data_IF_162762765267
#
_entry.id   IF_162762765267
#
_cell.length_a   1.000
_cell.length_b   1.000
_cell.length_c   1.000
_cell.angle_alpha   90.00
_cell.angle_beta   90.00
_cell.angle_gamma   90.00
#
_symmetry.space_group_name_H-M   'P 1'
#
loop_
_entity.id
_entity.type
_entity.pdbx_description
1 polymer ?
#
# COMPACT_ATOMS: atom_id res chain seq x y z
N UNK A 1 4.32 -1.79 -29.00
CA UNK A 1 3.38 -1.70 -27.85
C UNK A 1 2.75 -0.31 -28.00
N UNK A 2 1.63 -0.07 -27.62
CA UNK A 2 1.29 0.70 -27.11
C UNK A 2 1.35 0.98 -25.68
N UNK A 3 1.67 2.68 -26.02
CA UNK A 3 1.85 3.43 -24.67
C UNK A 3 0.91 3.04 -23.26
N UNK A 4 1.50 2.38 -21.90
CA UNK A 4 0.56 2.01 -20.75
C UNK A 4 0.03 3.21 -20.53
N UNK A 5 -0.49 4.15 -20.51
CA UNK A 5 -1.29 5.04 -19.66
C UNK A 5 -1.95 5.30 -18.90
N UNK A 6 -2.03 5.77 -17.75
CA UNK A 6 -3.35 6.06 -16.70
C UNK A 6 -4.43 6.81 -17.06
N UNK A 7 -5.56 6.50 -17.11
CA UNK A 7 -6.64 6.86 -17.30
C UNK A 7 -6.33 8.79 -16.85
N UNK A 8 -7.37 9.50 -17.35
CA UNK A 8 -7.15 11.28 -16.97
C UNK A 8 -7.59 11.20 -15.07
N UNK A 9 -6.31 11.79 -14.53
CA UNK A 9 -6.49 12.18 -13.67
C UNK A 9 -7.49 13.06 -12.90
N UNK A 10 -8.53 12.83 -12.15
CA UNK A 10 -9.54 13.70 -12.22
C UNK A 10 -9.36 13.82 -10.23
N UNK A 11 -10.21 14.95 -9.90
CA UNK A 11 -10.12 15.85 -8.31
C UNK A 11 -11.54 15.33 -8.01
N UNK A 12 -11.74 14.78 -6.57
CA UNK A 12 -13.11 15.06 -5.91
C UNK A 12 -12.88 15.52 -4.15
N UNK A 13 -13.75 16.87 -4.13
CA UNK A 13 -14.33 16.72 -2.99
C UNK A 13 -14.89 16.05 -2.24
N UNK A 14 -13.48 15.47 -1.28
CA UNK A 14 -13.85 14.16 0.33
C UNK A 14 -13.85 14.97 1.68
N UNK A 15 -15.15 15.43 2.52
CA UNK A 15 -14.68 15.15 3.47
C UNK A 15 -14.57 17.47 3.34
N UNK A 16 -13.13 17.45 3.85
CA UNK A 16 -12.65 18.79 4.32
C UNK A 16 -11.16 19.23 3.00
N UNK A 17 -10.96 17.56 1.93
CA UNK A 17 -9.92 17.72 1.39
C UNK A 17 -10.59 17.70 -0.06
N UNK A 18 -9.58 18.17 -1.05
CA UNK A 18 -9.48 17.40 -2.23
C UNK A 18 -9.10 16.15 -2.29
N UNK A 19 -9.11 15.55 -3.20
CA UNK A 19 -8.30 13.90 -3.70
C UNK A 19 -7.76 13.73 -5.37
N UNK A 20 -7.02 13.68 -5.47
CA UNK A 20 -6.67 13.52 -6.85
C UNK A 20 -6.82 11.47 -6.94
N UNK A 21 -7.19 11.40 -7.92
CA UNK A 21 -7.38 9.91 -7.82
C UNK A 21 -7.25 9.86 -9.71
N UNK A 22 -7.51 8.26 -9.80
CA UNK A 22 -7.16 7.48 -11.04
C UNK A 22 -8.85 6.96 -10.95
N UNK A 23 -9.54 6.54 -11.79
CA UNK A 23 -10.62 5.38 -11.57
C UNK A 23 -10.96 5.72 -13.28
N UNK A 24 -10.91 3.58 -13.48
CA UNK A 24 -11.23 3.13 -14.52
C UNK A 24 -12.33 1.82 -14.53
N UNK A 25 -12.46 0.97 -15.69
CA UNK A 25 -12.95 -0.58 -15.36
C UNK A 25 -14.37 -0.68 -14.61
N UNK A 26 -14.77 -1.46 -14.90
CA UNK A 26 -16.26 -2.36 -14.17
C UNK A 26 -16.25 -3.59 -14.08
N UNK A 27 -16.95 -3.79 -12.60
CA UNK A 27 -16.81 -4.97 -11.95
C UNK A 27 -16.27 -5.46 -10.86
N UNK A 28 -16.68 -6.58 -10.03
CA UNK A 28 -16.49 -6.63 -8.88
C UNK A 28 -15.39 -7.68 -8.70
N UNK A 29 -14.63 -8.58 -8.03
CA UNK A 29 -14.60 -7.29 -6.46
C UNK A 29 -13.66 -5.90 -7.70
N UNK A 30 -13.53 -5.00 -6.46
CA UNK A 30 -13.12 -3.46 -7.34
C UNK A 30 -11.12 -3.51 -6.70
N UNK A 31 -10.37 -3.13 -7.87
CA UNK A 31 -9.11 -3.02 -7.46
C UNK A 31 -8.58 -1.33 -6.77
N UNK A 32 -8.28 -1.79 -5.26
CA UNK A 32 -7.87 -0.33 -4.60
C UNK A 32 -6.78 -0.35 -4.73
N UNK A 33 -5.67 0.36 -5.28
CA UNK A 33 -4.14 0.33 -5.28
C UNK A 33 -4.05 1.32 -4.14
N UNK A 34 -2.94 1.34 -3.26
CA UNK A 34 -2.47 2.42 -1.65
C UNK A 34 -0.97 2.36 -2.05
N UNK A 35 -0.45 4.09 -2.64
CA UNK A 35 1.12 3.84 -2.78
C UNK A 35 2.10 3.65 -1.68
N UNK A 36 3.27 3.95 -1.55
CA UNK A 36 4.14 3.83 -0.59
C UNK A 36 4.06 5.19 -0.34
N UNK A 37 5.16 5.72 0.39
CA UNK A 37 4.75 6.75 1.39
C UNK A 37 5.73 7.69 0.00
N UNK A 38 4.74 8.95 0.20
CA UNK A 38 5.04 10.06 -1.13
C UNK A 38 5.19 9.40 -2.55
N UNK A 39 4.45 8.18 -2.50
CA UNK A 39 4.13 7.86 -3.78
C UNK A 39 2.76 8.23 -4.52
N UNK A 40 2.86 8.81 -5.79
CA UNK A 40 1.56 9.26 -6.39
C UNK A 40 1.36 8.25 -7.31
N UNK A 41 -0.08 8.55 -7.46
CA UNK A 41 -0.98 7.34 -8.59
C UNK A 41 0.00 7.20 -9.67
N UNK A 42 0.61 7.84 -10.43
CA UNK A 42 1.70 7.07 -11.33
C UNK A 42 2.22 6.01 -11.14
N UNK A 43 2.69 5.56 -9.95
CA UNK A 43 3.07 4.47 -9.43
C UNK A 43 2.72 3.29 -9.51
N UNK A 44 1.76 3.16 -10.07
CA UNK A 44 0.67 2.01 -10.81
C UNK A 44 0.51 2.16 -12.04
N UNK A 45 1.31 3.16 -13.11
CA UNK A 45 0.75 3.23 -14.57
C UNK A 45 1.85 1.77 -15.77
N UNK A 46 2.37 0.48 -14.87
CA UNK A 46 2.12 -0.43 -16.14
C UNK A 46 1.32 -1.14 -15.25
N UNK A 47 0.85 -1.32 -14.51
CA UNK A 47 -0.47 -2.14 -14.03
C UNK A 47 -1.89 -2.16 -13.92
N UNK A 48 -1.97 -0.92 -13.88
CA UNK A 48 -3.39 -0.19 -13.61
C UNK A 48 -4.24 -0.48 -15.02
N UNK A 49 -3.84 0.04 -16.16
CA UNK A 49 -4.50 -0.49 -17.36
C UNK A 49 -4.73 -1.89 -17.60
N UNK A 50 -3.94 -2.76 -16.98
CA UNK A 50 -4.28 -4.63 -17.49
C UNK A 50 -5.47 -4.57 -16.36
N UNK A 51 -5.05 -4.50 -15.09
CA UNK A 51 -6.44 -4.11 -13.62
C UNK A 51 -7.81 -3.55 -14.57
N UNK A 52 -8.06 -2.42 -14.75
CA UNK A 52 -9.16 -1.93 -15.52
C UNK A 52 -9.78 -2.70 -16.37
N UNK A 53 -9.22 -2.66 -17.08
CA UNK A 53 -9.38 -4.15 -18.23
C UNK A 53 -10.06 -5.47 -17.92
N UNK A 54 -10.20 -5.80 -16.63
CA UNK A 54 -10.97 -6.83 -16.10
C UNK A 54 -11.51 -6.35 -14.91
N UNK A 55 -11.35 -5.37 -14.40
CA UNK A 55 -12.21 -4.87 -12.81
C UNK A 55 -12.16 -3.35 -13.02
N UNK A 56 -13.19 -2.53 -12.04
CA UNK A 56 -12.94 -1.27 -11.48
C UNK A 56 -11.54 -1.04 -10.54
N UNK A 57 -10.93 -0.26 -11.06
CA UNK A 57 -9.66 -0.34 -10.53
C UNK A 57 -9.43 1.17 -10.14
N UNK A 58 -9.13 1.96 -8.82
CA UNK A 58 -9.24 3.00 -8.36
C UNK A 58 -7.47 3.43 -7.51
N UNK A 59 -7.26 4.15 -8.15
CA UNK A 59 -5.92 4.85 -7.29
C UNK A 59 -5.73 6.34 -6.53
N UNK A 60 -5.87 6.74 -5.54
CA UNK A 60 -5.41 7.97 -5.22
C UNK A 60 -4.38 8.56 -4.46
N UNK A 61 -4.07 9.67 -5.04
CA UNK A 61 -2.73 10.52 -3.99
C UNK A 61 -3.36 10.57 -2.70
N UNK A 62 -2.75 10.97 -1.46
CA UNK A 62 -3.39 10.81 -0.26
C UNK A 62 -2.59 12.34 -0.31
N UNK A 63 -2.97 13.35 0.88
CA UNK A 63 -2.96 14.37 0.85
C UNK A 63 -1.12 14.84 0.79
N UNK A 64 -1.08 16.14 0.51
CA UNK A 64 -0.03 16.40 -0.07
C UNK A 64 1.00 15.89 -1.44
N UNK A 65 0.02 14.77 -2.20
CA UNK A 65 0.80 14.24 -3.19
C UNK A 65 0.06 14.70 -4.19
N UNK A 66 0.64 15.32 -5.45
CA UNK A 66 -0.31 15.91 -6.84
C UNK A 66 -1.21 16.82 -6.58
N UNK A 67 -2.28 16.98 -7.26
CA UNK A 67 -3.25 17.55 -6.52
C UNK A 67 -4.26 17.68 -5.54
N UNK A 68 -3.86 16.73 -4.61
CA UNK A 68 -4.60 16.18 -3.60
C UNK A 68 -4.00 17.68 -2.53
N UNK A 69 -5.31 18.08 -1.94
CA UNK A 69 -4.88 18.93 -0.64
C UNK A 69 -3.69 18.80 -0.20
N UNK A 70 -3.04 19.74 0.76
CA UNK A 70 -2.20 19.51 1.47
C UNK A 70 -2.77 18.98 2.97
N UNK A 71 -2.12 18.32 3.69
CA UNK A 71 -2.68 17.20 4.73
C UNK A 71 -3.17 18.72 5.79
N UNK A 72 -4.37 18.19 6.30
CA UNK A 72 -5.01 19.21 7.20
C UNK A 72 -5.33 18.68 9.02
N UNK A 73 -5.09 17.21 8.71
CA UNK A 73 -4.64 16.54 10.21
C UNK A 73 -3.14 15.93 10.05
N UNK A 74 -2.85 15.25 11.25
CA UNK A 74 -1.70 14.34 11.20
C UNK A 74 -2.04 13.17 10.10
N UNK A 75 -1.45 13.19 9.36
CA UNK A 75 -1.88 11.60 8.10
C UNK A 75 -1.11 10.40 9.10
N UNK A 76 -1.90 9.76 9.85
CA UNK A 76 -1.65 8.56 10.72
C UNK A 76 -2.57 7.78 9.46
N UNK A 77 -2.29 6.82 9.87
CA UNK A 77 -2.82 4.96 9.33
C UNK A 77 -4.74 5.47 9.48
N UNK A 78 -5.09 5.63 10.16
CA UNK A 78 -6.48 6.12 10.66
C UNK A 78 -6.63 6.77 10.10
N UNK A 79 -6.71 7.79 9.67
CA UNK A 79 -6.72 9.06 8.91
C UNK A 79 -6.97 8.37 7.56
N UNK A 80 -5.85 7.88 7.16
CA UNK A 80 -5.48 7.78 5.67
C UNK A 80 -6.61 6.84 5.58
N UNK A 81 -7.01 6.05 6.19
CA UNK A 81 -8.09 4.71 5.98
C UNK A 81 -9.44 5.83 5.77
N UNK A 82 -9.60 6.55 6.97
CA UNK A 82 -11.17 7.53 6.54
C UNK A 82 -11.25 8.08 5.64
N UNK A 83 -10.10 8.84 5.10
CA UNK A 83 -10.16 9.56 3.69
C UNK A 83 -10.17 8.57 2.72
N UNK A 84 -9.53 7.35 2.33
CA UNK A 84 -10.03 6.34 1.25
C UNK A 84 -10.83 5.72 1.65
N UNK A 85 -11.38 5.71 2.47
CA UNK A 85 -12.71 4.59 2.62
C UNK A 85 -13.70 5.75 1.81
N UNK A 86 -13.83 7.20 2.44
CA UNK A 86 -14.39 8.41 2.39
C UNK A 86 -14.24 8.47 0.57
N UNK A 87 -13.36 8.54 -0.14
CA UNK A 87 -12.93 8.80 -1.47
C UNK A 87 -14.24 7.60 -2.33
N UNK A 88 -13.31 6.10 -1.97
CA UNK A 88 -14.22 5.08 -2.51
C UNK A 88 -15.71 5.26 -2.30
N UNK A 89 -16.13 6.29 -1.43
CA UNK A 89 -18.13 5.98 -1.21
C UNK A 89 -18.44 7.11 -1.94
N UNK A 90 -17.31 8.33 -2.12
CA UNK A 90 -17.78 9.30 -2.62
C UNK A 90 -17.79 9.13 -4.40
N UNK A 91 -17.43 8.27 -4.85
CA UNK A 91 -16.27 7.56 -6.41
C UNK A 91 -17.51 6.31 -6.29
N UNK A 92 -18.41 5.85 -5.50
CA UNK A 92 -19.17 5.02 -5.89
C UNK A 92 -18.73 3.46 -6.14
N UNK A 93 -17.84 3.43 -5.95
CA UNK A 93 -16.37 2.37 -6.36
C UNK A 93 -17.97 0.65 -5.41
N UNK A 94 -17.87 0.06 -6.50
CA UNK A 94 -17.99 -1.35 -5.92
C UNK A 94 -17.92 -1.62 -4.69
N UNK A 95 -18.20 -2.70 -3.91
CA UNK A 95 -17.50 -3.49 -3.34
C UNK A 95 -17.84 -4.64 -3.51
N UNK A 96 -17.00 -5.98 -2.92
CA UNK A 96 -15.82 -5.78 -2.28
C UNK A 96 -14.83 -5.47 -2.75
N UNK A 97 -13.79 -5.16 -2.04
CA UNK A 97 -12.91 -4.47 -2.07
C UNK A 97 -11.47 -5.70 -2.34
N UNK A 98 -10.46 -5.55 -3.28
CA UNK A 98 -9.37 -6.23 -3.28
C UNK A 98 -8.42 -4.99 -2.69
N UNK A 99 -7.99 -4.86 -1.93
CA UNK A 99 -6.60 -3.55 -1.26
C UNK A 99 -5.33 -4.19 -1.52
N UNK A 100 -4.12 -3.30 -2.24
CA UNK A 100 -3.59 -4.01 -3.13
C UNK A 100 -2.10 -2.69 -2.20
N UNK A 101 -1.60 -2.89 -1.09
CA UNK A 101 -0.61 -1.69 -0.63
C UNK A 101 1.00 -1.84 -0.70
N UNK A 102 1.21 -0.98 -1.47
CA UNK A 102 2.87 -1.39 -1.54
C UNK A 102 3.55 -0.72 -0.80
N UNK A 103 5.06 -0.97 0.16
CA UNK A 103 5.31 -0.18 0.75
C UNK A 103 4.64 0.42 2.45
N UNK A 104 4.66 1.42 2.97
CA UNK A 104 3.72 2.69 3.78
C UNK A 104 2.40 1.83 3.24
N UNK A 105 1.81 1.84 1.86
CA UNK A 105 0.35 1.22 1.51
C UNK A 105 0.44 0.12 2.46
N UNK A 106 0.83 -1.30 2.51
CA UNK A 106 0.67 -2.28 3.25
C UNK A 106 0.42 -1.65 4.83
N UNK A 107 0.64 -1.06 5.61
CA UNK A 107 -0.06 -0.50 6.83
C UNK A 107 -1.06 -0.20 6.74
N UNK A 108 -1.29 0.77 5.72
CA UNK A 108 -2.70 1.13 5.28
C UNK A 108 -3.54 0.52 5.33
N UNK A 109 -3.60 -0.75 4.32
CA UNK A 109 -4.47 -1.79 3.82
C UNK A 109 -4.98 -2.57 4.73
N UNK A 110 -3.47 -2.96 5.71
CA UNK A 110 -3.57 -3.67 6.95
C UNK A 110 -4.97 -3.07 8.02
N UNK A 111 -4.81 -1.66 8.21
CA UNK A 111 -5.59 -1.30 9.14
C UNK A 111 -7.22 -1.32 8.65
N UNK A 112 -6.73 -1.29 7.16
CA UNK A 112 -8.50 -0.77 6.78
C UNK A 112 -9.30 -2.20 6.89
N UNK A 113 -8.50 -3.37 6.37
CA UNK A 113 -8.78 -4.78 6.68
C UNK A 113 -9.60 -5.03 8.00
N UNK A 114 -8.77 -4.85 9.05
CA UNK A 114 -9.38 -4.67 10.38
C UNK A 114 -10.12 -4.48 10.59
N UNK A 115 -10.60 -2.68 10.25
CA UNK A 115 -11.70 -1.98 11.01
C UNK A 115 -12.73 -2.17 9.67
N UNK A 116 -12.52 -2.99 8.55
CA UNK A 116 -13.94 -2.34 7.68
C UNK A 116 -13.56 -4.00 7.02
N UNK A 117 -13.59 -5.09 7.39
CA UNK A 117 -13.77 -6.40 6.73
C UNK A 117 -14.55 -6.84 6.12
N UNK A 118 -15.83 -6.52 6.17
CA UNK A 118 -17.44 -6.94 5.45
C UNK A 118 -17.04 -6.24 4.19
N UNK A 119 -16.25 -5.20 3.78
CA UNK A 119 -15.62 -4.43 2.59
C UNK A 119 -14.91 -5.10 2.10
N UNK A 120 -14.16 -5.81 2.15
CA UNK A 120 -12.43 -6.59 1.70
C UNK A 120 -13.04 -7.97 1.26
N UNK A 121 -12.73 -8.09 -0.01
CA UNK A 121 -12.22 -9.63 -0.45
C UNK A 121 -11.16 -10.27 -0.51
N UNK A 122 -9.98 -9.43 -0.29
CA UNK A 122 -8.71 -9.94 0.10
C UNK A 122 -7.40 -8.84 -0.19
N UNK A 123 -6.20 -9.21 0.38
CA UNK A 123 -5.14 -8.21 0.57
C UNK A 123 -4.29 -8.42 -0.02
N UNK A 124 -3.51 -7.50 -1.06
CA UNK A 124 -2.11 -8.26 -1.46
C UNK A 124 -1.12 -6.66 -1.06
N UNK A 125 -0.27 -7.58 -0.64
CA UNK A 125 0.82 -6.69 -0.08
C UNK A 125 1.93 -6.53 -1.10
N UNK A 126 2.28 -5.62 -1.25
CA UNK A 126 4.23 -5.69 -2.15
C UNK A 126 4.87 -4.57 -1.17
N UNK A 127 5.93 -5.98 -1.32
CA UNK A 127 7.10 -5.75 -0.31
C UNK A 127 6.69 -4.16 0.63
N UNK A 128 5.94 -4.59 1.40
CA UNK A 128 5.06 -3.72 2.36
C UNK A 128 5.61 -3.58 3.35
N UNK A 129 5.76 -2.21 4.00
CA UNK A 129 6.39 -1.66 5.53
C UNK A 129 5.86 -2.97 6.35
N UNK A 130 6.32 -3.35 7.27
CA UNK A 130 6.03 -3.56 8.85
C UNK A 130 5.75 -3.00 9.83
N UNK A 131 5.06 -3.37 11.06
CA UNK A 131 5.04 -2.45 12.13
C UNK A 131 7.18 -2.99 12.73
N UNK A 132 7.48 -4.06 12.57
CA UNK A 132 8.67 -4.19 12.68
C UNK A 132 9.98 -3.75 11.92
N UNK A 133 9.55 -3.75 11.17
CA UNK A 133 10.34 -2.64 9.96
C UNK A 133 10.60 -1.43 10.76
N UNK A 134 9.69 -0.42 11.00
CA UNK A 134 9.56 0.73 11.49
C UNK A 134 9.83 0.96 12.74
N UNK A 135 10.34 -0.45 13.76
CA UNK A 135 10.69 -0.26 14.93
C UNK A 135 12.17 -0.60 15.02
N UNK A 136 12.43 -1.17 13.92
CA UNK A 136 14.20 -1.57 13.73
C UNK A 136 14.92 -0.95 12.79
N UNK A 137 14.14 -0.59 11.63
CA UNK A 137 14.92 0.85 11.09
C UNK A 137 16.18 2.02 11.50
N UNK A 138 15.83 2.66 13.17
CA UNK A 138 16.61 3.21 13.12
C UNK A 138 17.55 3.18 13.95
N UNK A 139 17.80 1.29 14.09
CA UNK A 139 18.79 0.50 14.68
C UNK A 139 20.05 0.53 13.59
N UNK A 140 20.04 0.49 12.48
CA UNK A 140 20.65 0.48 11.21
C UNK A 140 21.12 1.19 10.42
N UNK A 141 20.78 2.21 10.82
CA UNK A 141 21.06 3.93 10.52
C UNK A 141 22.46 4.04 10.89
N UNK A 142 23.59 3.97 9.96
CA UNK A 142 25.06 5.04 10.54
C UNK A 142 24.87 5.91 11.07
N UNK A 143 25.54 6.38 11.68
CA UNK A 143 25.66 7.87 12.18
C UNK A 143 26.01 8.91 10.70
N UNK A 144 26.16 8.52 9.93
CA UNK A 144 26.23 9.91 8.56
C UNK A 144 24.57 9.72 7.86
N UNK A 145 24.32 8.93 8.05
CA UNK A 145 22.83 8.76 7.46
C UNK A 145 21.79 9.41 8.53
N UNK A 146 22.21 8.91 9.78
CA UNK A 146 21.30 10.04 10.59
C UNK A 146 22.01 11.63 10.55
N UNK A 147 23.03 11.86 10.40
CA UNK A 147 23.58 13.57 10.12
C UNK A 147 22.81 13.67 9.24
N UNK A 148 22.96 13.21 7.79
CA UNK A 148 22.48 13.53 6.24
C UNK A 148 21.06 13.65 6.47
N UNK A 149 20.07 12.73 7.36
CA UNK A 149 18.82 13.20 7.65
C UNK A 149 18.25 14.23 7.99
N UNK A 150 18.97 14.60 9.53
CA UNK A 150 19.15 15.82 10.38
C UNK A 150 19.36 17.08 9.54
N UNK A 151 20.13 17.37 8.46
CA UNK A 151 20.88 17.98 7.37
C UNK A 151 19.81 18.60 6.55
N UNK A 152 19.04 17.33 6.04
CA UNK A 152 17.94 17.38 4.60
C UNK A 152 16.66 17.65 5.48
N UNK A 153 16.37 17.36 7.22
CA UNK A 153 14.70 18.28 7.69
C UNK A 153 15.41 19.79 8.12
N UNK A 154 16.83 20.35 8.51
CA UNK A 154 16.56 21.49 8.55
C UNK A 154 16.56 22.76 7.35
N UNK A 155 17.05 21.84 6.37
CA UNK A 155 17.00 22.41 4.77
C UNK A 155 15.80 22.85 4.12
N UNK A 156 15.03 21.46 4.58
CA UNK A 156 13.63 20.92 3.72
C UNK A 156 12.89 20.12 5.16
N UNK A 157 12.09 21.06 6.13
CA UNK A 157 11.63 20.15 7.06
C UNK A 157 9.81 19.66 6.31
N UNK A 158 10.39 18.26 6.91
CA UNK A 158 8.75 17.88 6.18
C UNK A 158 7.26 18.42 7.27
N UNK A 159 6.52 17.97 6.60
CA UNK A 159 4.81 18.88 6.90
C UNK A 159 4.72 18.26 7.76
N UNK A 160 4.61 18.24 9.09
CA UNK A 160 4.24 17.94 10.30
C UNK A 160 3.38 16.82 10.69
N UNK A 161 2.57 16.98 9.87
CA UNK A 161 1.76 16.19 9.02
C UNK A 161 1.93 15.54 8.05
N UNK A 162 3.15 14.98 7.76
CA UNK A 162 3.55 14.36 6.76
C UNK A 162 3.61 12.84 7.59
N UNK A 163 2.51 12.09 6.83
CA UNK A 163 2.60 10.10 6.55
C UNK A 163 3.90 9.66 7.25
N UNK A 164 4.95 10.17 6.82
CA UNK A 164 6.14 9.24 7.89
C UNK A 164 6.76 10.15 8.99
N UNK A 165 6.19 11.60 9.26
CA UNK A 165 6.41 11.82 10.81
C UNK A 165 4.98 11.29 11.58
N UNK A 166 4.46 10.66 11.30
CA UNK A 166 2.96 9.90 11.83
C UNK A 166 3.14 8.53 12.08
N UNK A 167 4.37 7.60 11.84
CA UNK A 167 4.39 6.13 12.02
C UNK A 167 4.23 5.86 12.91
N UNK A 168 4.89 6.22 14.18
CA UNK A 168 4.70 5.86 15.73
C UNK A 168 3.65 5.92 16.25
N UNK A 169 2.24 6.77 15.67
CA UNK A 169 1.05 6.90 15.92
C UNK A 169 0.23 5.71 14.86
N UNK A 170 0.66 5.39 13.55
CA UNK A 170 0.28 4.27 13.01
C UNK A 170 0.56 3.16 13.44
N UNK A 171 1.66 3.03 14.25
CA UNK A 171 1.82 1.46 14.40
C UNK A 171 1.32 1.45 16.29
N UNK A 172 0.84 2.02 17.10
CA UNK A 172 -0.41 2.53 17.81
C UNK A 172 -1.23 2.09 17.86
N UNK A 173 -1.98 2.78 16.65
CA UNK A 173 -3.02 2.35 15.30
C UNK A 173 -3.23 0.80 15.40
N UNK A 174 -2.20 0.12 14.87
CA UNK A 174 -2.06 -1.09 14.76
C UNK A 174 -2.42 -2.10 15.55
N UNK A 175 -1.41 -1.61 16.57
CA UNK A 175 -1.14 -2.36 17.86
C UNK A 175 -2.99 -2.42 18.80
N UNK A 176 -3.34 -1.45 18.70
CA UNK A 176 -4.98 -1.53 19.25
C UNK A 176 -5.82 -2.09 18.51
N UNK A 177 -5.77 -2.20 17.19
CA UNK A 177 -6.44 -2.49 15.95
C UNK A 177 -6.76 -3.86 15.92
N UNK A 178 -8.74 -4.47 15.86
CA UNK A 178 -9.22 -5.62 16.15
C UNK A 178 -8.14 -6.83 15.54
N UNK A 179 -7.98 -7.99 15.83
CA UNK A 179 -7.54 -8.90 14.55
C UNK A 179 -7.48 -8.78 13.18
N UNK A 180 -6.31 -8.95 12.23
CA UNK A 180 -6.54 -9.24 10.96
C UNK A 180 -7.43 -10.28 10.79
N UNK A 181 -8.45 -10.03 9.52
CA UNK A 181 -9.82 -10.91 9.69
C UNK A 181 -8.82 -12.53 8.28
N UNK A 182 -9.47 -13.28 8.61
CA UNK A 182 -9.18 -14.45 7.45
C UNK A 182 -9.89 -14.38 6.68
N UNK A 183 -9.06 -13.45 5.92
CA UNK A 183 -8.84 -13.59 4.31
C UNK A 183 -8.16 -13.92 3.55
N UNK A 184 -7.84 -14.12 2.48
CA UNK A 184 -6.98 -14.51 1.41
C UNK A 184 -5.97 -13.17 1.50
N UNK A 185 -4.56 -13.32 1.83
CA UNK A 185 -3.60 -12.59 2.01
C UNK A 185 -2.54 -13.13 1.43
N UNK A 186 -2.20 -12.24 0.10
CA UNK A 186 -0.81 -12.35 -0.41
C UNK A 186 0.29 -11.21 -0.28
N UNK A 187 1.41 -11.82 0.17
CA UNK A 187 2.33 -10.88 0.05
C UNK A 187 4.04 -11.20 -0.89
N UNK A 188 3.89 -9.77 -2.04
CA UNK A 188 4.84 -10.72 -2.81
C UNK A 188 6.09 -9.81 -2.57
N UNK A 189 6.89 -10.39 -2.40
CA UNK A 189 7.91 -10.12 -1.52
C UNK A 189 9.58 -10.33 -3.16
N UNK A 190 10.22 -9.13 -2.88
CA UNK A 190 10.90 -8.98 -4.10
C UNK A 190 12.16 -10.13 -3.94
N UNK A 191 12.78 -10.67 -4.97
CA UNK A 191 14.34 -11.78 -4.71
C UNK A 191 15.39 -11.00 -4.51
N UNK A 192 15.26 -9.78 -5.36
CA UNK A 192 16.89 -8.94 -5.41
C UNK A 192 16.92 -7.48 -4.18
N UNK A 193 17.76 -8.03 -3.32
CA UNK A 193 17.81 -7.08 -2.04
C UNK A 193 18.52 -5.73 -2.86
N UNK A 194 18.20 -5.04 -1.77
CA UNK A 194 19.15 -3.58 -2.12
C UNK A 194 20.36 -3.58 -2.14
N UNK A 195 21.06 -2.81 -2.24
CA UNK A 195 22.80 -3.35 -2.92
C UNK A 195 23.26 -3.55 -1.90
N UNK A 196 23.67 -4.88 -1.61
CA UNK A 196 24.13 -5.60 -1.18
C UNK A 196 25.47 -4.65 -0.25
N UNK A 197 26.25 -3.75 -0.76
CA UNK A 197 27.12 -3.46 -0.66
C UNK A 197 26.84 -1.75 0.55
N UNK A 198 26.05 -1.62 0.40
CA UNK A 198 25.24 -0.61 1.14
C UNK A 198 24.93 -0.81 2.52
N UNK A 199 23.58 -2.02 2.28
CA UNK A 199 22.82 -2.55 2.95
C UNK A 199 22.98 -3.50 4.41
N UNK A 200 23.60 -3.18 5.63
CA UNK A 200 23.92 -4.38 6.62
C UNK A 200 22.87 -5.87 6.07
N UNK A 201 23.53 -7.08 5.97
CA UNK A 201 23.35 -7.78 6.08
C UNK A 201 21.70 -8.40 7.29
N UNK A 202 22.37 -8.32 8.38
CA UNK A 202 21.25 -8.51 9.42
C UNK A 202 20.22 -7.30 9.08
N UNK A 203 20.16 -6.74 8.81
CA UNK A 203 18.75 -5.30 8.11
C UNK A 203 17.71 -6.47 6.59
N UNK A 204 19.11 -6.49 5.69
CA UNK A 204 18.34 -7.85 4.78
C UNK A 204 17.43 -8.85 5.16
N UNK A 205 18.22 -9.58 6.21
CA UNK A 205 17.71 -11.10 6.85
C UNK A 205 16.43 -10.39 7.60
N UNK A 206 16.62 -9.97 8.11
CA UNK A 206 15.19 -8.96 9.37
C UNK A 206 14.17 -8.49 8.49
N UNK A 207 14.58 -7.84 7.30
CA UNK A 207 13.61 -7.32 6.46
C UNK A 207 12.74 -8.91 5.32
N UNK A 208 13.65 -9.99 5.04
CA UNK A 208 13.46 -11.67 4.31
C UNK A 208 12.45 -11.97 5.61
N UNK A 209 12.74 -11.90 7.22
CA UNK A 209 11.92 -12.54 7.98
C UNK A 209 10.53 -11.35 8.19
N UNK A 210 10.10 -10.24 8.27
CA UNK A 210 8.88 -9.61 8.23
C UNK A 210 8.28 -10.33 6.94
N UNK A 211 8.68 -9.81 6.16
CA UNK A 211 7.90 -10.25 4.83
C UNK A 211 7.44 -11.86 5.10
N UNK A 212 8.48 -12.48 4.83
CA UNK A 212 7.52 -13.86 5.88
C UNK A 212 6.14 -13.85 6.41
N UNK A 213 6.82 -13.29 8.09
CA UNK A 213 5.46 -13.12 8.84
C UNK A 213 4.60 -12.26 8.55
N UNK A 214 4.34 -11.44 7.67
CA UNK A 214 3.44 -10.79 7.14
C UNK A 214 1.93 -11.96 6.46
N UNK A 215 2.28 -13.14 6.66
CA UNK A 215 1.57 -13.94 5.86
C UNK A 215 0.55 -14.78 6.78
N UNK A 216 1.61 -14.60 8.33
CA UNK A 216 0.56 -15.19 9.09
C UNK A 216 -0.45 -14.77 10.17
N UNK A 217 -0.69 -12.99 9.32
CA UNK A 217 -1.74 -12.02 9.60
C UNK A 217 -2.90 -13.02 9.43
N UNK A 218 -2.60 -13.43 8.26
CA UNK A 218 -4.16 -14.42 7.93
C UNK A 218 -3.68 -16.01 7.73
N UNK A 219 -4.55 -16.70 8.14
CA UNK A 219 -4.57 -18.33 7.55
C UNK A 219 -4.70 -18.66 6.32
N UNK A 220 -5.10 -17.77 5.43
CA UNK A 220 -5.41 -17.83 4.23
C UNK A 220 -3.94 -17.17 3.36
N UNK A 221 -2.75 -16.64 4.44
CA UNK A 221 -1.91 -16.07 3.81
C UNK A 221 -0.86 -16.57 3.70
N UNK A 222 -0.44 -16.34 2.36
CA UNK A 222 0.80 -16.93 1.31
C UNK A 222 1.95 -15.87 0.73
N UNK A 223 2.93 -15.79 0.61
CA UNK A 223 4.45 -15.21 0.11
C UNK A 223 4.33 -16.07 -1.43
N UNK A 224 4.49 -14.71 -2.18
CA UNK A 224 4.66 -14.99 -3.43
C UNK A 224 6.15 -14.03 -4.04
N UNK A 225 7.14 -14.76 -4.74
CA UNK A 225 8.31 -14.30 -4.69
C UNK A 225 8.28 -13.94 -6.18
N UNK A 226 8.95 -12.32 -5.91
CA UNK A 226 9.26 -11.51 -7.45
C UNK A 226 10.54 -11.57 -7.72
N UNK A 227 11.43 -12.59 -8.07
CA UNK A 227 12.50 -12.63 -8.38
C UNK A 227 13.47 -11.84 -8.94
N UNK A 228 12.77 -11.22 -10.01
CA UNK A 228 13.07 -9.97 -10.78
C UNK A 228 13.43 -8.53 -10.28
N UNK A 229 12.56 -8.32 -9.16
CA UNK A 229 12.03 -7.63 -8.80
C UNK A 229 12.90 -7.01 -6.98
N UNK A 230 13.02 -5.96 -6.91
CA UNK A 230 13.39 -5.36 -5.45
C UNK A 230 11.97 -4.71 -5.23
N UNK A 231 12.36 -3.29 -3.96
CA UNK A 231 11.06 -2.57 -3.48
C UNK A 231 10.09 -2.54 -4.59
N UNK A 232 10.47 -2.40 -5.83
CA UNK A 232 8.97 -1.98 -6.90
C UNK A 232 8.78 -2.95 -7.79
N UNK A 233 8.03 -4.27 -7.40
CA UNK A 233 7.38 -5.45 -8.38
C UNK A 233 6.38 -4.97 -9.19
N UNK A 234 5.48 -3.82 -8.53
CA UNK A 234 4.78 -2.54 -9.79
C UNK A 234 5.50 -2.55 -10.68
N UNK A 235 6.74 -2.48 -10.91
CA UNK A 235 7.47 -1.48 -11.70
C UNK A 235 8.45 -2.67 -12.66
N UNK A 236 8.63 -3.91 -12.02
CA UNK A 236 10.00 -4.53 -12.67
C UNK A 236 9.26 -5.56 -12.82
N UNK A 237 8.33 -6.51 -12.77
CA UNK A 237 7.20 -7.43 -12.84
C UNK A 237 6.03 -7.13 -12.65
N UNK A 238 5.35 -6.29 -13.26
CA UNK A 238 3.91 -5.95 -13.71
C UNK A 238 2.97 -7.26 -13.81
N UNK A 239 3.56 -8.08 -14.79
CA UNK A 239 2.46 -9.01 -14.91
C UNK A 239 2.33 -9.94 -14.13
N UNK A 240 3.25 -10.24 -12.95
CA UNK A 240 3.32 -10.89 -11.69
C UNK A 240 2.32 -10.69 -10.84
N UNK A 241 2.39 -9.45 -10.75
CA UNK A 241 1.78 -8.11 -9.27
C UNK A 241 0.14 -8.36 -9.99
N UNK A 242 -0.26 -8.41 -11.39
CA UNK A 242 -1.42 -8.53 -11.98
C UNK A 242 -2.09 -9.52 -11.52
N UNK A 243 -1.09 -10.59 -12.44
CA UNK A 243 -1.67 -12.00 -11.58
C UNK A 243 -1.65 -12.10 -10.35
N UNK A 244 -0.65 -11.73 -9.71
CA UNK A 244 -1.25 -12.29 -8.17
C UNK A 244 -2.39 -11.55 -7.62
N UNK A 245 -2.85 -10.29 -8.40
CA UNK A 245 -4.26 -9.57 -7.93
C UNK A 245 -5.29 -10.03 -8.24
N UNK A 246 -5.21 -10.86 -9.41
CA UNK A 246 -6.21 -11.25 -10.26
C UNK A 246 -6.93 -12.96 -9.20
N UNK A 247 -5.46 -13.45 -8.65
CA UNK A 247 -5.59 -14.61 -8.09
C UNK A 247 -6.30 -14.32 -6.81
N UNK A 248 -6.11 -13.22 -6.16
CA UNK A 248 -6.73 -12.82 -4.85
C UNK A 248 -7.91 -12.47 -4.90
N UNK A 249 -8.28 -11.46 -5.94
CA UNK A 249 -9.61 -11.75 -6.72
C UNK A 249 -10.50 -12.74 -6.70
N UNK A 250 -10.31 -13.84 -7.22
CA UNK A 250 -10.63 -14.97 -7.31
C UNK A 250 -11.00 -15.61 -6.05
N UNK A 251 -10.05 -15.73 -5.46
CA UNK A 251 -9.72 -16.12 -4.31
C UNK A 251 -10.98 -15.91 -2.89
N UNK A 252 -10.99 -14.13 -3.01
CA UNK A 252 -11.57 -14.25 -2.29
C UNK A 252 -13.27 -13.95 -2.32
N UNK A 253 -13.38 -13.91 -3.56
CA UNK A 253 -14.81 -13.99 -4.30
C UNK A 253 -15.16 -15.35 -4.30
N UNK A 254 -14.44 -16.34 -4.06
CA UNK A 254 -14.88 -17.67 -3.45
C UNK A 254 -15.31 -17.95 -2.01
N UNK A 255 -14.18 -17.56 -1.46
CA UNK A 255 -14.23 -16.93 0.12
C UNK A 255 -15.56 -16.48 0.62
N UNK A 256 -15.58 -15.26 0.05
CA UNK A 256 -17.33 -14.08 0.37
C UNK A 256 -18.82 -14.76 -0.02
N UNK A 257 -18.58 -16.37 -0.63
CA UNK A 257 -19.62 -17.38 -1.33
C UNK A 257 -20.15 -18.30 0.05
N UNK A 258 -21.31 -18.14 0.45
CA UNK A 258 -21.96 -18.93 1.14
C UNK A 258 -22.03 -20.20 1.04
N UNK A 259 -21.70 -21.18 1.20
CA UNK A 259 -21.40 -22.74 1.63
C UNK A 259 -23.11 -23.32 1.17
#
# INVERSE_FOLDING_TARGET
>A
MRPVLLPLKLTRQVADETVEYVLAGVGVPSVVLVSGAGGPVEGWFRVFAQLAGARCTVACNRAGIGRSSKPSAPQSADEMVYILRATLAALEVPRPYVLVGHSLGGLIVNLFARLYPEEVAAVVMLEATTPDDVRLLPGYESGMQRWLKRLARRLAPPHPFDETEQLETTLAELDAAPPFPPLPLLVVTGGRPALKWATPRALLEARARHQRELTALSPLGRQIMAMESGHFPQFSEPSLVCATIDAAAKEGMAYLRPA
#
